data_IF_295339919854
#
_entry.id   IF_295339919854
#
_cell.length_a   1.000
_cell.length_b   1.000
_cell.length_c   1.000
_cell.angle_alpha   90.00
_cell.angle_beta   90.00
_cell.angle_gamma   90.00
#
_symmetry.space_group_name_H-M   'P 1'
#
loop_
_entity.id
_entity.type
_entity.pdbx_description
1 polymer ?
#
# COMPACT_ATOMS: atom_id res chain seq x y z
N UNK A 1 -9.01 -2.49 -32.23
CA UNK A 1 -9.06 -3.62 -30.60
C UNK A 1 -9.15 -2.38 -29.34
N UNK A 2 -10.28 -2.11 -28.31
CA UNK A 2 -10.54 -1.43 -27.58
C UNK A 2 -9.35 -1.53 -26.62
N UNK A 3 -7.88 -1.07 -26.28
CA UNK A 3 -7.01 -0.69 -25.46
C UNK A 3 -8.11 -0.54 -24.52
N UNK A 4 -8.31 -1.12 -23.45
CA UNK A 4 -8.57 -1.03 -22.44
C UNK A 4 -8.18 0.19 -20.89
N UNK A 5 -8.71 1.32 -21.15
CA UNK A 5 -8.18 2.51 -20.33
C UNK A 5 -7.87 1.76 -19.02
N UNK A 6 -6.72 2.53 -18.16
CA UNK A 6 -6.37 2.08 -17.29
C UNK A 6 -7.71 2.46 -16.22
N UNK A 7 -7.84 1.77 -15.28
CA UNK A 7 -8.72 1.72 -14.34
C UNK A 7 -8.88 1.98 -12.86
N UNK A 8 -7.43 1.32 -12.27
CA UNK A 8 -7.16 1.64 -11.49
C UNK A 8 -5.77 2.02 -10.77
N UNK A 9 -5.45 2.68 -9.36
CA UNK A 9 -4.23 3.16 -9.25
C UNK A 9 -4.15 2.43 -7.45
N UNK A 10 -2.83 2.25 -6.98
CA UNK A 10 -2.15 1.86 -6.15
C UNK A 10 -2.02 3.49 -5.37
N UNK A 11 -2.46 3.12 -3.94
CA UNK A 11 -2.04 4.29 -2.67
C UNK A 11 -1.37 3.31 -2.12
N UNK A 12 0.01 3.90 -1.37
CA UNK A 12 0.72 2.89 -0.42
C UNK A 12 0.75 4.38 0.65
N UNK A 13 -0.24 4.10 1.94
CA UNK A 13 -0.26 5.36 3.46
C UNK A 13 0.81 4.84 4.76
N UNK A 14 2.04 5.11 4.79
CA UNK A 14 2.54 4.86 5.81
C UNK A 14 1.82 5.67 7.01
N UNK A 15 1.90 5.31 8.43
CA UNK A 15 1.00 5.90 9.58
C UNK A 15 1.71 5.66 10.83
N UNK A 16 2.90 6.80 11.17
CA UNK A 16 3.59 6.54 12.17
C UNK A 16 2.75 6.25 13.49
N UNK A 17 3.85 6.26 14.60
CA UNK A 17 3.71 5.97 16.09
C UNK A 17 2.40 7.09 16.31
N UNK A 18 2.60 8.36 16.09
CA UNK A 18 1.90 9.73 16.41
C UNK A 18 0.24 9.66 15.76
N UNK A 19 0.14 8.75 14.93
CA UNK A 19 -1.21 8.73 14.37
C UNK A 19 -1.16 9.72 12.82
N UNK A 20 0.56 10.12 12.51
CA UNK A 20 0.31 11.15 11.17
C UNK A 20 0.51 9.85 9.94
N UNK A 21 -0.51 10.18 8.53
CA UNK A 21 -0.51 9.70 7.78
C UNK A 21 0.18 10.61 6.52
N UNK A 22 1.11 9.43 5.89
CA UNK A 22 1.95 10.05 4.59
C UNK A 22 2.01 8.67 3.52
N UNK A 23 1.23 9.90 2.53
CA UNK A 23 1.58 8.90 1.30
C UNK A 23 2.93 8.69 0.39
N UNK A 24 3.02 7.73 0.63
CA UNK A 24 4.53 7.25 0.55
C UNK A 24 4.90 6.73 -0.88
N UNK A 25 3.90 6.42 -1.54
CA UNK A 25 4.12 5.52 -2.67
C UNK A 25 2.73 5.94 -3.50
N UNK A 26 2.26 5.93 -4.83
CA UNK A 26 1.48 6.13 -5.82
C UNK A 26 2.00 5.47 -6.97
N UNK A 27 1.09 4.56 -7.75
CA UNK A 27 0.93 3.81 -8.82
C UNK A 27 0.04 3.68 -9.63
N UNK A 28 -0.20 4.33 -10.86
CA UNK A 28 -1.18 4.98 -11.51
C UNK A 28 -1.30 3.93 -12.88
N UNK A 29 -2.47 3.92 -13.57
CA UNK A 29 -2.64 3.41 -14.88
C UNK A 29 -2.43 2.22 -14.85
N UNK A 30 -3.22 1.29 -13.76
CA UNK A 30 -3.06 -0.14 -13.89
C UNK A 30 -4.80 -0.52 -14.25
N UNK A 31 -4.67 -1.88 -14.87
CA UNK A 31 -5.79 -2.92 -14.92
C UNK A 31 -6.12 -3.24 -13.62
N UNK A 32 -7.30 -3.61 -13.47
CA UNK A 32 -7.23 -4.18 -12.15
C UNK A 32 -6.67 -5.85 -11.31
N UNK A 33 -6.09 -6.94 -12.94
CA UNK A 33 -5.30 -7.62 -13.05
C UNK A 33 -3.77 -7.46 -12.84
N UNK A 34 -3.01 -5.90 -12.99
CA UNK A 34 -1.46 -5.54 -12.57
C UNK A 34 -2.10 -5.24 -11.13
N UNK A 35 -3.04 -4.30 -10.68
CA UNK A 35 -2.85 -4.00 -9.93
C UNK A 35 -3.20 -4.60 -8.41
N UNK A 36 -3.67 -6.13 -8.58
CA UNK A 36 -3.47 -6.88 -7.48
C UNK A 36 -1.94 -7.58 -7.10
N UNK A 37 -1.68 -7.86 -8.77
CA UNK A 37 -0.53 -8.28 -8.62
C UNK A 37 0.81 -7.10 -8.09
N UNK A 38 0.64 -6.21 -8.38
CA UNK A 38 1.65 -5.01 -7.75
C UNK A 38 1.55 -4.71 -6.64
N UNK A 39 -0.05 -5.07 -5.79
CA UNK A 39 -0.27 -5.03 -4.45
C UNK A 39 1.03 -5.88 -3.64
N UNK A 40 1.12 -6.74 -4.64
CA UNK A 40 1.93 -8.10 -3.57
C UNK A 40 3.17 -7.83 -3.45
N UNK A 41 3.91 -7.14 -4.82
CA UNK A 41 4.84 -7.37 -5.25
C UNK A 41 5.33 -5.79 -3.81
N UNK A 42 4.66 -4.67 -3.49
CA UNK A 42 4.67 -3.80 -2.52
C UNK A 42 4.75 -4.25 -0.96
N UNK A 43 4.16 -5.16 -0.87
CA UNK A 43 3.87 -5.66 0.45
C UNK A 43 4.98 -6.22 0.71
N UNK A 44 5.33 -7.08 -0.10
CA UNK A 44 6.78 -7.61 -0.28
C UNK A 44 7.99 -7.06 0.04
N UNK A 45 8.23 -5.82 -0.72
CA UNK A 45 9.03 -4.91 -0.78
C UNK A 45 9.24 -4.49 0.72
N UNK A 46 8.10 -3.84 0.70
CA UNK A 46 7.50 -2.94 2.85
C UNK A 46 8.41 -4.13 3.63
N UNK A 47 8.13 -5.25 3.40
CA UNK A 47 8.66 -6.10 4.13
C UNK A 47 10.14 -6.31 4.36
N UNK A 48 10.27 -6.34 3.61
CA UNK A 48 12.17 -6.69 3.00
C UNK A 48 12.54 -5.05 3.94
N UNK A 49 12.35 -4.25 3.34
CA UNK A 49 12.58 -2.88 3.77
C UNK A 49 12.62 -2.58 5.26
N UNK A 50 11.75 -2.78 5.21
CA UNK A 50 11.61 -2.77 7.42
C UNK A 50 12.28 -3.83 8.11
N UNK A 51 12.06 -5.17 7.76
CA UNK A 51 13.42 -5.91 8.18
C UNK A 51 14.70 -6.42 8.20
N UNK A 52 15.01 -5.13 7.05
CA UNK A 52 16.14 -4.66 7.14
C UNK A 52 16.64 -4.05 8.63
N UNK A 53 15.74 -3.24 8.84
CA UNK A 53 15.76 -2.95 10.08
C UNK A 53 16.03 -3.72 11.70
N UNK A 54 16.60 -4.07 12.26
CA UNK A 54 16.99 -5.44 12.96
C UNK A 54 16.19 -5.00 14.77
N UNK A 55 15.42 -4.17 14.61
CA UNK A 55 14.69 -3.39 15.87
C UNK A 55 13.06 -3.48 15.41
N UNK A 56 12.79 -3.87 14.78
CA UNK A 56 11.16 -4.19 14.14
C UNK A 56 10.93 -5.59 13.65
N UNK A 57 10.05 -5.79 14.08
CA UNK A 57 9.07 -7.28 13.83
C UNK A 57 7.81 -7.28 12.96
N UNK A 58 7.82 -7.80 12.23
CA UNK A 58 6.23 -7.79 11.75
C UNK A 58 5.27 -8.74 12.16
N UNK A 59 3.99 -8.29 12.23
CA UNK A 59 3.27 -8.44 13.78
C UNK A 59 1.84 -8.74 12.91
N UNK A 60 1.55 -8.29 11.77
CA UNK A 60 -0.02 -8.53 11.52
C UNK A 60 -0.55 -8.10 9.74
N UNK A 61 -0.17 -9.06 9.17
CA UNK A 61 -1.34 -8.60 7.74
C UNK A 61 -3.01 -8.54 8.10
N UNK A 62 -3.58 -7.11 7.69
CA UNK A 62 -5.04 -7.12 7.84
C UNK A 62 -5.99 -7.22 6.28
N UNK A 63 -6.30 -7.97 5.85
CA UNK A 63 -6.94 -7.90 4.49
C UNK A 63 -8.00 -7.48 4.30
N UNK A 64 -8.45 -6.22 4.50
CA UNK A 64 -9.77 -5.84 4.51
C UNK A 64 -10.04 -5.78 2.82
N UNK A 65 -10.99 -5.78 1.71
CA UNK A 65 -11.82 -6.03 0.79
C UNK A 65 -11.22 -5.11 -0.52
N UNK A 66 -10.70 -4.12 0.10
CA UNK A 66 -9.21 -3.36 -0.80
C UNK A 66 -8.46 -2.51 -0.42
N UNK A 67 -8.04 -3.30 0.77
CA UNK A 67 -6.52 -2.47 1.80
C UNK A 67 -5.88 -3.65 2.33
N UNK A 68 -4.70 -3.60 2.35
CA UNK A 68 -3.55 -4.40 3.08
C UNK A 68 -3.02 -3.97 3.68
N UNK A 69 -3.37 -3.77 5.06
CA UNK A 69 -2.55 -3.62 5.89
C UNK A 69 -1.65 -4.33 6.64
N UNK A 70 -0.57 -3.31 6.72
CA UNK A 70 0.96 -4.36 7.33
C UNK A 70 1.05 -3.85 8.65
N UNK A 71 1.65 -4.31 9.65
CA UNK A 71 2.10 -3.44 11.17
C UNK A 71 3.14 -4.02 11.41
N UNK A 72 4.01 -3.21 11.28
CA UNK A 72 5.46 -3.17 12.57
C UNK A 72 5.13 -2.65 13.69
N UNK A 73 6.17 -3.49 14.86
CA UNK A 73 6.08 -3.23 16.16
C UNK A 73 7.96 -3.33 16.33
N UNK A 74 8.30 -2.67 17.34
CA UNK A 74 9.65 -2.48 17.69
C UNK A 74 9.70 -3.67 18.48
N UNK A 75 10.11 -4.66 18.66
CA UNK A 75 10.89 -6.12 18.85
C UNK A 75 11.09 -5.86 20.46
N UNK A 76 11.80 -4.63 21.19
CA UNK A 76 12.00 -4.82 22.37
C UNK A 76 10.70 -3.86 22.97
N UNK A 77 10.39 -3.32 22.86
CA UNK A 77 9.07 -2.52 23.43
C UNK A 77 7.72 -2.81 23.46
N UNK A 78 7.61 -3.53 22.45
CA UNK A 78 6.44 -4.02 21.66
C UNK A 78 5.19 -3.54 21.35
N UNK A 79 6.20 -1.75 21.64
CA UNK A 79 5.04 -0.90 20.70
C UNK A 79 5.12 -0.83 19.29
N UNK A 80 3.83 -0.49 18.83
CA UNK A 80 3.81 -0.47 17.43
C UNK A 80 4.98 0.97 16.78
N UNK A 81 5.47 0.27 15.88
CA UNK A 81 6.16 1.80 15.18
C UNK A 81 6.15 1.97 13.64
N UNK A 82 5.03 1.35 13.32
CA UNK A 82 4.35 1.87 12.06
C UNK A 82 3.38 0.90 11.18
N UNK A 83 2.50 1.57 10.75
CA UNK A 83 1.66 0.81 9.89
C UNK A 83 1.77 1.31 8.46
N UNK A 84 1.58 0.82 7.32
CA UNK A 84 1.58 0.86 6.25
C UNK A 84 0.38 0.31 5.89
N UNK A 85 -0.68 1.17 4.87
CA UNK A 85 -2.06 0.66 4.15
C UNK A 85 -1.54 0.91 2.81
N UNK A 86 -1.90 -0.41 2.68
CA UNK A 86 -1.83 -0.83 0.81
C UNK A 86 -3.30 -0.60 0.30
N UNK A 87 -3.61 0.38 -0.61
CA UNK A 87 -5.16 0.93 -1.57
C UNK A 87 -5.22 0.44 -2.67
N UNK A 88 -6.01 -0.75 -3.08
CA UNK A 88 -6.38 -0.01 -5.00
C UNK A 88 -7.77 0.46 -4.85
N UNK A 89 -6.98 1.65 -5.79
CA UNK A 89 -8.62 2.57 -6.07
C UNK A 89 -8.84 2.35 -7.34
N UNK A 90 -10.03 2.66 -7.24
CA UNK A 90 -10.59 2.81 -9.11
C UNK A 90 -10.71 4.36 -9.26
N UNK A 91 -10.59 4.59 -10.51
CA UNK A 91 -10.54 6.32 -10.75
C UNK A 91 -12.05 6.51 -11.42
N UNK A 92 -12.56 7.76 -9.87
CA UNK A 92 -13.19 8.16 -10.29
C UNK A 92 -13.52 8.53 -11.95
N UNK A 93 -14.87 8.95 -12.28
CA UNK A 93 -15.32 9.35 -13.87
C UNK A 93 -14.20 10.72 -14.43
N UNK A 94 -14.59 11.31 -13.23
CA UNK A 94 -13.56 12.65 -13.04
C UNK A 94 -12.28 12.80 -13.63
N UNK A 95 -11.87 11.61 -12.47
CA UNK A 95 -10.27 11.35 -12.87
C UNK A 95 -9.97 10.84 -14.20
N UNK A 96 -10.57 10.14 -14.86
CA UNK A 96 -10.38 9.41 -16.48
C UNK A 96 -10.28 10.69 -17.15
N UNK A 97 -11.97 11.58 -17.08
CA UNK A 97 -11.48 12.56 -17.70
C UNK A 97 -10.53 13.44 -17.51
N UNK A 98 -9.47 13.89 -16.78
CA UNK A 98 -8.61 14.52 -16.35
C UNK A 98 -7.03 13.91 -17.11
N UNK A 99 -6.93 12.61 -17.43
CA UNK A 99 -6.21 12.07 -17.37
C UNK A 99 -5.77 12.14 -19.14
N UNK A 100 -4.65 12.99 -19.53
CA UNK A 100 -4.18 13.54 -20.73
C UNK A 100 -3.02 12.59 -21.95
#
# INVERSE_FOLDING_TARGET
>A
MMEMLPYYKIRVICEDMKGNKKCVYTQENLSKAEAKTDIEKIARTIDKNMLNDSEVERSLIYLKKNETEIRFHNIKTKNLHCKYFIRMERYSLLELLNMK
#
